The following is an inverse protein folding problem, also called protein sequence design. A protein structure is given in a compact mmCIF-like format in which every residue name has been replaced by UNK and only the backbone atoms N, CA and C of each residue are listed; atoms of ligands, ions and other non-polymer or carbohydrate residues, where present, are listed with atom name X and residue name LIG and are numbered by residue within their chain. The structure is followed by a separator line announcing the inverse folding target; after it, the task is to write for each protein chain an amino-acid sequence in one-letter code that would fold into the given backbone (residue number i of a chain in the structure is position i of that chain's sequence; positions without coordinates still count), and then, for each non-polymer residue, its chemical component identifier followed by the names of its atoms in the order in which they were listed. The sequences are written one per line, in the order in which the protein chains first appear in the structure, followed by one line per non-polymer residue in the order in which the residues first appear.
data_IF_766092219506
#
_entry.id   IF_766092219506
#
_cell.length_a   1.000
_cell.length_b   1.000
_cell.length_c   1.000
_cell.angle_alpha   90.00
_cell.angle_beta   90.00
_cell.angle_gamma   90.00
#
_symmetry.space_group_name_H-M   'P 1'
#
loop_
_entity.id
_entity.type
_entity.pdbx_description
1 polymer ?
#
# COMPACT_ATOMS: atom_id res chain seq x y z
N UNK A 1 -14.78 2.26 -5.78
CA UNK A 1 -14.44 1.81 -4.60
C UNK A 1 -12.47 1.49 -5.23
N UNK A 2 -11.85 1.33 -6.32
CA UNK A 2 -10.92 1.41 -6.23
C UNK A 2 -10.42 2.91 -6.47
N UNK A 3 -11.25 3.99 -6.35
CA UNK A 3 -10.39 5.21 -5.77
C UNK A 3 -10.27 5.24 -4.78
N UNK A 4 -10.80 4.81 -3.83
CA UNK A 4 -10.91 4.45 -2.65
C UNK A 4 -9.69 4.20 -1.99
N UNK A 5 -9.25 3.23 -2.18
CA UNK A 5 -8.34 2.49 -2.60
C UNK A 5 -6.58 2.90 -2.70
N UNK A 6 -7.08 3.69 -3.96
CA UNK A 6 -5.51 4.39 -4.05
C UNK A 6 -5.32 5.69 -3.10
N UNK A 7 -6.69 6.13 -3.08
CA UNK A 7 -6.49 7.23 -2.29
C UNK A 7 -6.38 6.60 -0.44
N UNK A 8 -6.40 5.69 -0.20
CA UNK A 8 -5.62 5.13 0.95
C UNK A 8 -4.03 4.47 0.75
N UNK A 9 -4.04 4.48 -0.15
CA UNK A 9 -2.33 3.76 -0.40
C UNK A 9 -1.52 5.11 -0.96
N UNK A 10 -2.50 6.29 -1.44
CA UNK A 10 -1.88 7.23 -1.36
C UNK A 10 -1.35 8.06 -0.11
N UNK A 11 -2.37 8.23 0.44
CA UNK A 11 -1.92 8.61 2.48
C UNK A 11 -1.12 7.96 3.23
N UNK A 12 -1.02 6.42 2.47
CA UNK A 12 0.03 5.84 3.57
C UNK A 12 1.31 6.41 3.16
N UNK A 13 1.55 6.19 1.90
CA UNK A 13 2.79 6.98 1.20
C UNK A 13 3.42 7.84 1.67
N UNK A 14 2.44 8.97 1.63
CA UNK A 14 2.68 10.56 2.28
C UNK A 14 3.04 10.10 3.63
N UNK A 15 2.25 9.48 4.73
CA UNK A 15 3.33 9.44 6.16
C UNK A 15 4.45 9.26 6.22
N UNK A 16 4.62 8.07 4.97
CA UNK A 16 5.65 7.65 5.65
C UNK A 16 7.18 7.96 4.72
N UNK A 17 6.83 8.95 3.60
CA UNK A 17 8.01 9.48 2.97
C UNK A 17 8.76 10.53 3.12
N UNK A 18 9.89 10.81 3.35
CA UNK A 18 10.45 12.10 3.75
C UNK A 18 10.25 13.00 3.35
N UNK A 19 10.63 14.42 3.65
CA UNK A 19 10.26 15.29 3.02
C UNK A 19 10.40 15.84 1.34
N UNK A 20 11.43 15.27 1.20
CA UNK A 20 12.61 15.50 -0.41
C UNK A 20 12.10 14.07 -0.88
N UNK A 21 11.30 12.72 -0.17
CA UNK A 21 10.70 11.87 -1.48
C UNK A 21 9.65 12.02 -2.15
N UNK A 22 10.08 10.50 -2.24
CA UNK A 22 9.25 10.67 -3.92
C UNK A 22 8.15 9.13 -3.96
N UNK A 23 7.28 9.73 -4.48
CA UNK A 23 6.04 8.73 -4.47
C UNK A 23 5.88 8.25 -6.02
N UNK A 24 5.75 6.91 -6.86
CA UNK A 24 5.40 6.75 -7.97
C UNK A 24 4.09 5.73 -8.09
N UNK A 25 3.20 6.28 -8.82
CA UNK A 25 1.84 5.55 -8.80
C UNK A 25 2.32 5.23 -10.18
N UNK A 26 2.85 3.94 -10.53
CA UNK A 26 2.36 3.05 -11.64
C UNK A 26 1.20 2.28 -12.04
N UNK A 27 0.90 1.93 -13.52
CA UNK A 27 -0.28 1.21 -13.60
C UNK A 27 0.58 0.29 -14.82
N UNK A 28 -0.29 -1.28 -14.38
CA UNK A 28 0.41 -1.87 -15.75
C UNK A 28 -0.28 -2.99 -16.39
N UNK A 29 -0.85 -3.46 -17.23
CA UNK A 29 -1.26 -4.90 -17.30
C UNK A 29 -0.70 -6.02 -17.87
N UNK A 30 -1.35 -7.29 -17.87
CA UNK A 30 -0.53 -8.73 -17.92
C UNK A 30 -1.65 -9.19 -18.63
N UNK A 31 -1.29 -10.51 -19.45
CA UNK A 31 -2.70 -11.20 -20.07
C UNK A 31 -3.93 -11.11 -19.23
N UNK A 32 -3.98 -11.09 -18.25
CA UNK A 32 -4.77 -12.07 -17.07
C UNK A 32 -4.89 -10.98 -15.64
N UNK A 33 -4.27 -9.93 -15.63
CA UNK A 33 -4.39 -9.20 -14.47
C UNK A 33 -3.99 -7.18 -14.98
N UNK A 34 -4.65 -6.46 -13.89
CA UNK A 34 -4.41 -5.22 -14.31
C UNK A 34 -3.22 -5.05 -12.82
N UNK A 35 -2.37 -4.73 -12.73
CA UNK A 35 -1.42 -4.35 -11.80
C UNK A 35 -1.42 -2.20 -11.68
N UNK A 36 -1.67 -2.78 -10.28
CA UNK A 36 -1.40 -0.82 -9.73
C UNK A 36 -0.34 -0.92 -9.06
N UNK A 37 0.81 0.08 -9.12
CA UNK A 37 1.63 -0.18 -7.79
C UNK A 37 2.03 1.16 -7.28
N UNK A 38 1.96 1.52 -6.10
CA UNK A 38 2.18 2.76 -5.34
C UNK A 38 3.79 2.61 -4.27
N UNK A 39 4.39 3.08 -5.16
CA UNK A 39 5.85 2.71 -4.78
C UNK A 39 6.37 4.45 -4.13
N UNK A 40 7.50 4.05 -2.99
CA UNK A 40 8.03 5.28 -2.52
C UNK A 40 9.05 4.91 -2.10
N UNK A 41 10.24 5.61 -1.24
CA UNK A 41 10.92 6.09 -0.87
C UNK A 41 11.80 6.24 0.35
N UNK A 42 10.20 5.69 1.27
CA UNK A 42 10.68 5.71 2.41
C UNK A 42 11.43 4.87 3.19
N UNK A 43 11.09 4.73 4.68
CA UNK A 43 11.99 3.42 5.58
C UNK A 43 11.74 2.22 5.15
N UNK A 44 10.13 2.24 4.43
CA UNK A 44 10.34 0.26 3.81
C UNK A 44 10.14 -0.56 4.97
N UNK A 45 9.62 -1.06 5.02
CA UNK A 45 8.20 -2.34 5.77
C UNK A 45 9.42 -3.98 6.08
N UNK A 46 9.46 -3.99 7.33
CA UNK A 46 10.35 -5.41 7.51
C UNK A 46 9.88 -6.49 7.05
N UNK A 47 10.11 -7.34 6.65
CA UNK A 47 9.47 -8.71 5.74
C UNK A 47 8.43 -9.16 7.01
N UNK A 48 8.78 -9.17 8.40
CA UNK A 48 8.36 -9.70 9.15
C UNK A 48 6.74 -9.14 9.60
N UNK A 49 6.42 -8.15 8.93
CA UNK A 49 5.60 -6.81 8.73
C UNK A 49 4.63 -6.75 7.62
N UNK A 50 5.01 -7.21 6.66
CA UNK A 50 4.47 -7.18 5.18
C UNK A 50 2.83 -8.07 5.27
N UNK A 51 2.49 -8.86 5.64
CA UNK A 51 1.51 -9.20 6.37
C UNK A 51 0.83 -8.62 7.33
N UNK A 52 1.03 -8.22 8.25
CA UNK A 52 0.52 -7.88 9.82
C UNK A 52 0.32 -6.37 9.28
N UNK A 53 0.66 -5.71 7.82
CA UNK A 53 0.23 -4.22 8.44
C UNK A 53 -1.02 -4.15 7.40
N UNK A 54 -1.59 -4.96 7.62
CA UNK A 54 -3.30 -4.65 6.83
C UNK A 54 -3.99 -5.25 7.72
N UNK A 55 -3.50 -5.82 8.90
CA UNK A 55 -4.35 -5.84 9.85
C UNK A 55 -5.36 -4.68 11.01
N UNK A 56 -6.23 -5.37 11.12
CA UNK A 56 -6.98 -4.20 11.77
C UNK A 56 -6.25 -3.56 13.00
N UNK A 57 -6.18 -2.49 13.28
CA UNK A 57 -5.40 -1.82 14.02
C UNK A 57 -3.99 -1.66 14.05
N UNK A 58 -3.17 -2.03 13.13
CA UNK A 58 -1.77 -2.56 13.36
C UNK A 58 -1.42 -0.98 12.71
N UNK A 59 -0.32 -0.85 13.65
CA UNK A 59 0.31 0.34 13.52
C UNK A 59 1.88 0.34 13.80
N UNK A 60 2.65 0.47 13.05
CA UNK A 60 4.30 0.74 13.12
C UNK A 60 4.70 1.77 14.09
N UNK A 61 5.61 1.32 14.64
CA UNK A 61 6.14 2.36 15.90
C UNK A 61 6.12 4.08 15.09
N UNK A 62 7.24 3.73 13.68
CA UNK A 62 7.28 4.94 13.46
C UNK A 62 5.77 5.97 13.06
N UNK A 63 4.52 4.98 12.83
CA UNK A 63 3.38 5.60 12.47
C UNK A 63 2.28 6.41 13.60
N UNK A 64 3.16 5.89 14.67
CA UNK A 64 2.73 6.90 16.19
C UNK A 64 3.12 8.57 15.90
N UNK A 65 3.50 9.31 14.96
CA UNK A 65 3.17 10.82 14.67
C UNK A 65 2.35 10.82 13.75
N UNK A 66 1.30 9.53 13.10
CA UNK A 66 0.29 9.91 12.07
C UNK A 66 -0.99 9.92 12.86
N UNK A 67 -1.56 10.69 13.33
CA UNK A 67 -3.16 11.01 13.90
C UNK A 67 -3.78 10.27 12.97
N UNK A 68 -4.00 10.70 11.79
CA UNK A 68 -4.96 10.32 10.99
C UNK A 68 -4.64 9.03 10.42
N UNK A 69 -4.05 7.56 10.67
CA UNK A 69 -3.79 6.66 10.44
C UNK A 69 -3.92 5.62 11.85
N UNK A 70 -5.73 5.28 11.95
CA UNK A 70 -5.76 4.02 13.22
C UNK A 70 -5.71 3.50 12.93
N UNK A 71 -5.45 2.64 11.92
CA UNK A 71 -4.43 1.18 11.61
C UNK A 71 -5.80 0.12 11.09
N UNK A 72 -6.47 1.39 10.40
CA UNK A 72 -7.73 1.13 9.47
C UNK A 72 -8.10 0.99 8.37
N UNK A 73 -6.93 2.07 7.20
CA UNK A 73 -7.03 2.09 6.27
C UNK A 73 -6.90 1.18 5.33
N UNK A 74 -5.13 0.57 5.41
CA UNK A 74 -4.65 -0.40 4.78
C UNK A 74 -5.82 -1.53 5.09
N UNK A 75 -6.53 -2.01 6.12
CA UNK A 75 -7.25 -3.28 6.66
C UNK A 75 -8.50 -2.99 5.10
N UNK A 76 -9.13 -1.44 5.32
CA UNK A 76 -10.18 -1.15 4.08
C UNK A 76 -9.66 -1.84 2.95
N UNK A 77 -8.52 -1.26 2.30
CA UNK A 77 -8.18 -1.52 1.48
C UNK A 77 -7.89 -2.87 0.82
N UNK A 78 -7.82 -3.62 1.90
CA UNK A 78 -7.56 -5.30 1.59
C UNK A 78 -8.59 -5.82 1.08
N UNK A 79 -9.68 -5.30 2.06
CA UNK A 79 -11.06 -5.59 2.18
C UNK A 79 -11.94 -5.36 0.73
N UNK A 80 -11.72 -4.50 0.18
CA UNK A 80 -12.24 -3.73 -0.74
C UNK A 80 -11.47 -4.73 -2.02
N UNK A 81 -10.28 -4.84 -2.27
CA UNK A 81 -9.81 -5.21 -3.03
C UNK A 81 -9.81 -6.82 -3.23
N UNK A 82 -10.36 -7.30 -1.77
CA UNK A 82 -10.59 -8.83 -1.82
C UNK A 82 -12.04 -9.29 -2.42
N UNK A 83 -12.88 -8.20 -1.82
CA UNK A 83 -14.41 -8.02 -2.91
C UNK A 83 -14.23 -7.95 -4.47
N UNK A 84 -13.22 -7.54 -5.05
CA UNK A 84 -13.17 -7.51 -6.09
C UNK A 84 -11.82 -8.58 -6.93
N UNK A 85 -12.02 -9.76 -5.94
CA UNK A 85 -11.24 -10.78 -6.01
C UNK A 85 -9.72 -11.04 -6.50
N UNK A 86 -9.21 -9.44 -6.21
CA UNK A 86 -8.07 -9.29 -6.26
C UNK A 86 -6.95 -9.69 -5.56
N UNK A 87 -5.87 -9.10 -5.13
CA UNK A 87 -5.09 -8.80 -3.94
C UNK A 87 -4.12 -8.15 -3.87
N UNK A 88 -3.51 -7.37 -2.71
CA UNK A 88 -2.83 -6.56 -2.75
C UNK A 88 -1.90 -7.33 -1.75
N UNK A 89 -0.60 -6.54 -1.72
CA UNK A 89 0.43 -6.99 -0.98
C UNK A 89 1.45 -5.85 -0.88
N UNK A 90 2.84 -5.98 0.10
CA UNK A 90 3.73 -4.58 0.16
C UNK A 90 4.96 -5.64 -0.20
N UNK A 91 6.18 -4.70 -0.99
CA UNK A 91 7.17 -5.49 -1.76
C UNK A 91 8.08 -4.63 -1.39
N UNK A 92 9.46 -4.95 -1.40
CA UNK A 92 10.48 -3.75 -0.75
C UNK A 92 10.43 -2.63 -2.49
N UNK A 93 10.91 -1.67 -2.37
CA UNK A 93 11.41 -0.54 -3.56
C UNK A 93 12.94 -0.88 -3.94
N UNK A 94 13.69 -1.01 -4.82
CA UNK A 94 14.92 -1.33 -5.19
C UNK A 94 15.60 0.10 -4.67
N UNK A 95 16.66 0.18 -3.97
CA UNK A 95 16.80 1.43 -3.59
C UNK A 95 16.83 1.57 -1.86
N UNK A 96 15.69 1.14 -1.25
CA UNK A 96 14.87 1.18 -0.37
C UNK A 96 13.15 1.78 -0.29
N UNK A 97 12.66 1.78 0.08
CA UNK A 97 11.18 2.00 0.78
C UNK A 97 10.14 1.09 0.26
N UNK A 98 8.95 1.55 0.30
CA UNK A 98 7.95 0.20 0.05
C UNK A 98 6.90 0.30 -1.63
N UNK A 99 6.87 -0.72 -1.99
CA UNK A 99 5.70 -0.80 -3.05
C UNK A 99 4.41 -1.14 -2.83
N UNK A 100 3.56 -0.93 -2.61
CA UNK A 100 1.93 -1.52 -2.50
C UNK A 100 1.42 -1.62 -3.61
N UNK A 101 1.33 -2.92 -4.02
CA UNK A 101 0.84 -3.66 -5.29
C UNK A 101 -0.72 -4.13 -4.86
N UNK A 102 -1.51 -3.57 -6.25
CA UNK A 102 -2.45 -4.17 -6.05
C UNK A 102 -2.74 -5.16 -7.68
N UNK A 103 -3.20 -5.86 -7.66
CA UNK A 103 -3.58 -7.03 -8.44
C UNK A 103 -5.00 -7.38 -8.50
N UNK A 104 -5.78 -6.64 -9.95
CA UNK A 104 -6.84 -7.17 -10.36
C UNK A 104 -7.40 -8.06 -11.31
N UNK A 105 -8.17 -9.13 -11.73
CA UNK A 105 -8.12 -10.17 -12.21
C UNK A 105 -9.08 -8.91 -13.43
N UNK A 106 -8.63 -9.42 -14.78
CA UNK A 106 -9.65 -8.80 -16.06
C UNK A 106 -10.46 -9.80 -16.06
N UNK A 107 -11.67 -9.29 -16.86
CA UNK A 107 -12.66 -10.10 -16.84
C UNK A 107 -12.85 -10.80 -17.58
#
# INVERSE_FOLDING_TARGET
RISQVLGILLDNAISYVPENGKIILSLSQTKTHFLIRVKDNGPGIPDSAKTSVFRRFYRADSARNNRQHFGLGLCIAYEIISLHKGTISVLDTPGGGSTFQISLPLA
#
